data_IF_408122748263
#
_entry.id   IF_408122748263
#
_cell.length_a   1.000
_cell.length_b   1.000
_cell.length_c   1.000
_cell.angle_alpha   90.00
_cell.angle_beta   90.00
_cell.angle_gamma   90.00
#
_symmetry.space_group_name_H-M   'P 1'
#
loop_
_entity.id
_entity.type
_entity.pdbx_description
1 polymer ?
#
# COMPACT_ATOMS: atom_id res chain seq x y z
N UNK A 1 -7.99 -19.65 7.51
CA UNK A 1 -7.93 -18.84 8.28
C UNK A 1 -6.68 -19.39 8.67
N UNK A 2 -5.80 -18.60 8.33
CA UNK A 2 -4.77 -17.98 9.18
C UNK A 2 -3.25 -17.82 8.40
N UNK A 3 -3.86 -16.54 8.39
CA UNK A 3 -2.20 -15.57 8.20
C UNK A 3 -1.97 -13.84 8.60
N UNK A 4 -3.29 -14.21 10.00
CA UNK A 4 -2.72 -12.93 11.38
C UNK A 4 -1.72 -13.23 12.04
N UNK A 5 -0.36 -13.33 11.65
CA UNK A 5 0.72 -14.06 12.16
C UNK A 5 1.33 -12.76 12.23
N UNK A 6 0.82 -11.38 12.90
CA UNK A 6 1.58 -10.36 12.90
C UNK A 6 2.93 -10.29 13.60
N UNK A 7 4.06 -10.77 12.80
CA UNK A 7 5.25 -10.53 13.14
C UNK A 7 5.59 -8.85 14.02
N UNK A 8 5.30 -9.32 15.14
CA UNK A 8 5.76 -8.47 15.99
C UNK A 8 7.64 -8.67 16.15
N UNK A 9 8.50 -7.80 15.58
CA UNK A 9 9.54 -7.93 15.40
C UNK A 9 10.31 -7.15 16.38
N UNK A 10 10.58 -7.86 17.59
CA UNK A 10 11.38 -7.43 18.78
C UNK A 10 12.72 -6.85 18.06
N UNK A 11 12.24 -5.50 18.29
CA UNK A 11 13.50 -4.57 17.33
C UNK A 11 14.88 -4.51 18.68
N UNK A 12 14.54 -4.87 20.21
CA UNK A 12 15.17 -4.32 20.78
C UNK A 12 16.78 -4.92 21.32
N UNK A 13 16.62 -6.04 20.37
CA UNK A 13 18.44 -6.63 20.42
C UNK A 13 19.02 -6.29 19.37
N UNK A 14 18.60 -5.58 18.62
CA UNK A 14 19.29 -4.93 17.59
C UNK A 14 20.58 -3.42 17.77
N UNK A 15 21.37 -3.90 17.55
CA UNK A 15 22.26 -2.21 17.07
C UNK A 15 21.55 -1.10 17.10
N UNK A 16 21.94 -0.24 17.66
CA UNK A 16 21.30 1.63 16.40
C UNK A 16 21.81 1.30 15.29
N UNK A 17 23.07 0.89 14.53
CA UNK A 17 23.53 1.06 12.99
C UNK A 17 22.34 -0.07 12.52
N UNK A 18 22.12 -1.00 13.08
CA UNK A 18 21.26 -2.35 12.53
C UNK A 18 19.99 -1.91 11.86
N UNK A 19 19.37 -1.11 13.00
CA UNK A 19 17.60 -0.73 13.68
C UNK A 19 18.27 0.48 11.93
N UNK A 20 18.93 1.12 12.11
CA UNK A 20 18.55 2.56 11.24
C UNK A 20 19.00 1.91 9.54
N UNK A 21 19.83 0.80 9.36
CA UNK A 21 19.99 0.02 8.24
C UNK A 21 19.09 -0.65 7.53
N UNK A 22 18.49 -1.44 8.89
CA UNK A 22 16.83 -2.24 8.68
C UNK A 22 15.70 -0.68 7.95
N UNK A 23 15.69 -0.02 8.89
CA UNK A 23 14.82 1.25 8.57
C UNK A 23 14.96 1.60 7.07
N UNK A 24 16.36 2.16 6.67
CA UNK A 24 16.88 2.34 5.51
C UNK A 24 16.36 1.92 3.84
N UNK A 25 16.76 -0.19 4.45
CA UNK A 25 15.84 -1.21 3.72
C UNK A 25 14.35 -1.05 3.51
N UNK A 26 13.52 -1.01 4.85
CA UNK A 26 12.33 -1.47 4.44
C UNK A 26 11.82 -0.03 4.06
N UNK A 27 12.44 1.24 3.92
CA UNK A 27 11.83 2.71 3.32
C UNK A 27 11.81 2.11 1.86
N UNK A 28 13.05 1.50 1.32
CA UNK A 28 13.36 1.35 0.08
C UNK A 28 12.42 0.25 -0.56
N UNK A 29 11.63 -0.37 -0.11
CA UNK A 29 10.94 -1.42 0.03
C UNK A 29 9.22 -1.06 -0.37
N UNK A 30 8.88 -0.30 1.10
CA UNK A 30 7.96 0.01 0.71
C UNK A 30 7.58 1.62 -0.14
N UNK A 31 8.74 2.23 -0.69
CA UNK A 31 8.37 2.69 -2.24
C UNK A 31 8.31 1.34 -3.33
N UNK A 32 8.70 0.76 -3.13
CA UNK A 32 8.66 0.16 -4.41
C UNK A 32 7.27 -0.74 -4.58
N UNK A 33 6.83 -1.01 -3.36
CA UNK A 33 5.71 -1.58 -3.55
C UNK A 33 4.60 -0.57 -3.47
N UNK A 34 4.71 0.67 -2.84
CA UNK A 34 3.97 1.59 -3.84
C UNK A 34 3.86 1.69 -4.83
N UNK A 35 5.09 1.68 -5.99
CA UNK A 35 5.00 1.96 -6.82
C UNK A 35 4.23 0.83 -7.92
N UNK A 36 4.46 -0.57 -7.62
CA UNK A 36 3.78 -1.34 -7.77
C UNK A 36 2.44 -1.66 -7.79
N UNK A 37 1.60 -0.82 -6.36
CA UNK A 37 0.75 -0.53 -5.83
C UNK A 37 -0.66 0.21 -6.89
N UNK A 38 0.46 1.28 -7.32
CA UNK A 38 0.16 2.42 -8.41
C UNK A 38 0.06 2.04 -9.36
N UNK A 39 0.95 0.90 -10.11
CA UNK A 39 0.61 0.54 -11.36
C UNK A 39 -0.72 -0.47 -11.40
N UNK A 40 -0.69 -1.10 -10.37
CA UNK A 40 -2.07 -1.92 -10.65
C UNK A 40 -3.69 -0.80 -10.47
N UNK A 41 -3.39 0.19 -9.53
CA UNK A 41 -4.71 1.14 -9.59
C UNK A 41 -4.87 1.66 -10.81
N UNK A 42 -3.49 2.04 -11.51
CA UNK A 42 -4.11 2.49 -13.04
C UNK A 42 -4.71 1.55 -13.80
N UNK A 43 -3.60 0.22 -14.08
CA UNK A 43 -4.33 -0.60 -14.47
C UNK A 43 -5.48 -0.73 -14.57
N UNK A 44 -6.47 -0.77 -13.11
CA UNK A 44 -7.95 -1.30 -12.33
C UNK A 44 -8.87 -0.60 -13.28
N UNK A 45 -8.24 1.04 -12.93
CA UNK A 45 -8.77 2.28 -13.31
C UNK A 45 -8.61 2.37 -15.35
N UNK A 46 -7.90 1.65 -16.11
CA UNK A 46 -7.78 1.98 -17.69
C UNK A 46 -8.80 0.43 -17.89
N UNK A 47 -9.05 -0.24 -16.98
CA UNK A 47 -9.91 -1.43 -17.88
C UNK A 47 -11.26 -1.28 -16.57
N UNK A 48 -11.44 -0.08 -16.25
CA UNK A 48 -12.36 -0.04 -15.74
C UNK A 48 -13.77 -0.73 -14.73
N UNK A 49 -12.25 -1.74 -14.09
CA UNK A 49 -12.54 -2.62 -12.93
C UNK A 49 -13.36 -2.56 -11.75
N UNK A 50 -13.11 -1.06 -11.44
CA UNK A 50 -14.05 -0.82 -10.59
C UNK A 50 -15.77 -0.65 -10.87
N UNK A 51 -15.89 -0.02 -11.88
CA UNK A 51 -17.31 -0.41 -12.55
C UNK A 51 -17.83 -1.70 -12.50
N UNK A 52 -17.35 -2.76 -12.64
CA UNK A 52 -17.58 -3.83 -12.74
C UNK A 52 -17.89 -4.66 -11.24
N UNK A 53 -16.91 -3.88 -10.32
CA UNK A 53 -17.31 -4.07 -8.86
C UNK A 53 -18.11 -3.10 -8.16
N UNK A 54 -19.18 -2.59 -9.33
CA UNK A 54 -20.33 -1.78 -8.51
C UNK A 54 -19.62 -0.35 -8.22
N UNK A 55 -18.12 0.07 -7.75
CA UNK A 55 -18.04 1.56 -7.70
C UNK A 55 -18.21 2.27 -8.91
N UNK A 56 -18.47 3.37 -8.34
CA UNK A 56 -18.87 4.57 -9.63
C UNK A 56 -17.37 5.30 -10.00
N UNK A 57 -16.49 5.01 -9.24
CA UNK A 57 -15.06 6.29 -9.41
C UNK A 57 -14.08 4.89 -8.78
N UNK A 58 -12.97 5.17 -9.10
CA UNK A 58 -11.91 4.47 -8.85
C UNK A 58 -11.32 5.16 -7.01
N UNK A 59 -11.47 6.05 -6.76
CA UNK A 59 -11.49 6.43 -5.54
C UNK A 59 -12.37 5.98 -4.58
N UNK A 60 -13.44 5.74 -4.85
CA UNK A 60 -14.64 5.01 -3.82
C UNK A 60 -14.31 3.65 -3.73
N UNK A 61 -13.58 3.09 -4.59
CA UNK A 61 -13.25 1.70 -4.56
C UNK A 61 -11.91 1.68 -4.17
N UNK A 62 -10.81 2.39 -4.22
CA UNK A 62 -9.55 2.50 -2.85
C UNK A 62 -10.20 3.22 -1.45
N UNK A 63 -10.89 3.86 -1.02
CA UNK A 63 -11.28 4.21 0.04
C UNK A 63 -11.73 3.02 0.56
N UNK A 64 -13.47 2.27 0.48
CA UNK A 64 -14.12 1.42 0.99
C UNK A 64 -13.74 0.43 0.70
N UNK A 65 -13.20 0.04 -0.68
CA UNK A 65 -12.97 -1.71 -0.63
C UNK A 65 -11.48 -1.92 0.04
N UNK A 66 -10.08 -1.16 -0.74
CA UNK A 66 -8.71 -1.52 0.18
C UNK A 66 -8.27 -0.52 1.31
N UNK A 67 -9.70 0.20 1.89
CA UNK A 67 -9.39 0.61 2.95
C UNK A 67 -8.46 2.25 3.35
N UNK A 68 -7.82 2.83 1.67
CA UNK A 68 -7.08 4.20 1.71
C UNK A 68 -7.71 5.12 1.94
N UNK A 69 -6.95 5.92 3.00
CA UNK A 69 -7.07 7.11 3.58
C UNK A 69 -7.59 8.11 2.41
N UNK A 70 -8.69 9.13 2.68
CA UNK A 70 -9.33 9.75 1.40
C UNK A 70 -7.32 10.63 1.17
N UNK A 71 -6.78 11.14 1.61
CA UNK A 71 -6.01 11.32 1.30
C UNK A 71 -4.69 10.51 0.89
N UNK A 72 -4.56 9.37 1.21
CA UNK A 72 -3.32 8.45 0.70
C UNK A 72 -4.43 8.05 -0.69
N UNK A 73 -5.52 8.08 -1.12
CA UNK A 73 -6.08 7.97 -1.75
C UNK A 73 -6.17 9.01 -3.59
N UNK A 74 -6.28 10.51 -2.74
CA UNK A 74 -5.61 11.45 -3.46
C UNK A 74 -4.32 11.57 -3.86
N UNK A 75 -3.18 11.37 -3.23
CA UNK A 75 -1.95 11.77 -3.71
C UNK A 75 -1.75 10.22 -5.13
N UNK A 76 -2.80 9.34 -4.86
CA UNK A 76 -2.42 8.06 -5.64
C UNK A 76 -2.61 8.34 -7.06
N UNK A 77 -4.10 9.23 -7.13
CA UNK A 77 -4.74 9.53 -8.31
C UNK A 77 -4.26 10.49 -8.84
N UNK A 78 -3.30 11.12 -8.89
CA UNK A 78 -2.66 12.67 -9.18
C UNK A 78 -1.02 12.30 -10.41
N UNK A 79 -0.82 10.31 -10.18
CA UNK A 79 0.46 10.04 -11.27
C UNK A 79 -0.04 9.27 -12.28
#
# INVERSE_FOLDING_TARGET
MTTESTMKADLRHLSNSDLVLSLKRLAKAERKITHLVLLHIIEVENRKLHLQLGYDRIFSYLTKELGYSEYSAYERRNF
#
